data_IF_431042290551
#
_entry.id   IF_431042290551
#
_cell.length_a   1.000
_cell.length_b   1.000
_cell.length_c   1.000
_cell.angle_alpha   90.00
_cell.angle_beta   90.00
_cell.angle_gamma   90.00
#
_symmetry.space_group_name_H-M   'P 1'
#
loop_
_entity.id
_entity.type
_entity.pdbx_description
1 polymer ?
#
# COMPACT_ATOMS: atom_id res chain seq x y z
N UNK A 1 23.98 21.42 9.00
CA UNK A 1 24.67 20.64 8.72
C UNK A 1 24.77 20.01 7.15
N UNK A 2 25.12 19.15 6.76
CA UNK A 2 24.33 19.04 4.77
C UNK A 2 23.25 17.74 5.48
N UNK A 3 23.47 16.87 6.29
CA UNK A 3 22.96 15.93 6.50
C UNK A 3 21.27 16.57 6.89
N UNK A 4 21.49 17.74 7.91
CA UNK A 4 19.89 17.87 7.75
C UNK A 4 18.87 18.97 6.77
N UNK A 5 20.10 19.24 5.49
CA UNK A 5 19.58 19.69 4.34
C UNK A 5 18.63 18.64 3.71
N UNK A 6 19.56 17.43 3.41
CA UNK A 6 19.20 16.30 2.81
C UNK A 6 17.98 15.54 3.35
N UNK A 7 18.08 15.52 5.05
CA UNK A 7 16.68 15.33 5.44
C UNK A 7 15.61 15.95 5.45
N UNK A 8 15.69 16.95 4.07
CA UNK A 8 14.52 17.51 3.86
C UNK A 8 13.81 17.26 2.54
N UNK A 9 14.63 16.71 1.75
CA UNK A 9 14.70 16.20 0.08
C UNK A 9 13.78 14.83 0.23
N UNK A 10 13.78 14.08 -1.04
CA UNK A 10 13.44 12.44 -1.14
C UNK A 10 14.84 11.41 -0.79
N UNK A 11 14.38 10.52 -0.36
CA UNK A 11 15.11 9.17 -0.71
C UNK A 11 15.76 9.14 -1.67
N UNK A 12 15.53 9.32 -2.93
CA UNK A 12 16.20 9.32 -4.07
C UNK A 12 17.12 10.25 -4.41
N UNK A 13 16.61 11.57 -4.14
CA UNK A 13 17.74 12.67 -3.64
C UNK A 13 18.78 12.69 -2.79
N UNK A 14 18.73 11.94 -2.06
CA UNK A 14 19.59 12.00 -1.06
C UNK A 14 20.84 10.76 -1.84
N UNK A 15 20.46 9.86 -2.31
CA UNK A 15 21.18 8.88 -3.32
C UNK A 15 21.65 9.22 -4.32
N UNK A 16 21.38 10.35 -4.94
CA UNK A 16 21.66 11.58 -6.08
C UNK A 16 22.44 11.80 -5.57
N UNK A 17 22.31 12.59 -4.12
CA UNK A 17 23.57 13.31 -3.90
C UNK A 17 24.61 12.93 -3.41
N UNK A 18 24.94 11.99 -2.78
CA UNK A 18 25.45 10.47 -2.27
C UNK A 18 26.88 11.08 -3.28
N UNK A 19 26.56 10.63 -4.41
CA UNK A 19 27.84 10.90 -5.78
C UNK A 19 28.45 11.88 -6.00
N UNK A 20 27.89 13.11 -5.22
CA UNK A 20 28.97 14.39 -5.46
C UNK A 20 29.83 14.09 -4.84
N UNK A 21 30.04 14.15 -3.96
CA UNK A 21 31.39 14.59 -2.71
C UNK A 21 31.32 13.14 -1.59
N UNK A 22 32.60 12.87 -1.04
CA UNK A 22 32.52 12.36 -0.36
C UNK A 22 32.25 13.12 1.51
N UNK A 23 32.20 14.14 1.17
CA UNK A 23 31.33 14.73 2.20
C UNK A 23 29.95 14.53 2.44
N UNK A 24 29.24 14.60 0.52
CA UNK A 24 27.61 14.61 0.73
C UNK A 24 27.20 12.86 0.80
N UNK A 25 28.56 11.68 0.21
CA UNK A 25 28.30 10.83 0.72
C UNK A 25 27.77 10.48 2.25
N UNK A 26 29.21 10.62 3.13
CA UNK A 26 29.07 10.68 4.68
C UNK A 26 27.38 11.34 5.07
N UNK A 27 27.47 12.19 5.02
CA UNK A 27 26.39 13.20 4.95
C UNK A 27 24.47 12.32 5.00
N UNK A 28 24.81 11.66 3.49
CA UNK A 28 23.42 10.83 3.16
C UNK A 28 23.20 9.55 3.73
N UNK A 29 24.58 8.50 4.35
CA UNK A 29 24.98 7.57 4.22
C UNK A 29 24.06 7.71 6.05
N UNK A 30 24.32 8.90 6.59
CA UNK A 30 23.59 8.49 7.74
C UNK A 30 22.65 8.45 8.23
N UNK A 31 22.27 7.90 9.46
CA UNK A 31 21.07 7.53 10.21
C UNK A 31 20.00 8.99 10.68
N UNK A 32 20.50 9.87 10.69
CA UNK A 32 19.84 11.19 10.64
C UNK A 32 18.89 11.47 9.86
N UNK A 33 19.72 11.10 8.14
CA UNK A 33 19.04 11.40 7.14
C UNK A 33 17.46 10.34 6.84
N UNK A 34 17.98 9.14 6.74
CA UNK A 34 16.98 7.83 6.80
C UNK A 34 15.84 7.77 8.19
N UNK A 35 16.41 8.37 9.23
CA UNK A 35 15.38 8.36 10.07
C UNK A 35 14.12 9.08 9.77
N UNK A 36 14.99 10.14 9.12
CA UNK A 36 13.26 11.02 8.40
C UNK A 36 12.60 11.01 7.77
N UNK A 37 13.22 9.70 6.36
CA UNK A 37 12.87 9.17 5.60
C UNK A 37 11.44 8.36 6.14
N UNK A 38 12.11 7.41 7.05
CA UNK A 38 11.30 6.42 8.10
C UNK A 38 10.19 7.06 8.34
N UNK A 39 8.79 6.37 8.27
CA UNK A 39 7.28 7.03 9.14
C UNK A 39 7.61 6.77 10.76
N UNK A 40 6.79 7.69 11.31
CA UNK A 40 7.46 7.58 12.86
C UNK A 40 6.44 6.51 13.35
N UNK A 41 5.43 6.06 13.28
CA UNK A 41 4.43 4.90 13.41
C UNK A 41 5.43 3.88 12.83
N UNK A 42 6.35 3.37 13.35
CA UNK A 42 6.77 2.04 13.06
C UNK A 42 5.67 0.39 13.57
N UNK A 43 5.49 -0.37 12.46
CA UNK A 43 5.32 -1.35 12.87
C UNK A 43 5.74 -1.61 13.65
N UNK A 44 5.43 -2.62 14.69
CA UNK A 44 6.21 -3.05 15.94
C UNK A 44 6.34 -4.36 15.28
N UNK A 45 5.84 -4.78 14.21
CA UNK A 45 6.14 -6.16 13.59
C UNK A 45 7.59 -6.07 13.30
N UNK A 46 8.41 -5.12 12.85
CA UNK A 46 9.59 -4.88 12.07
C UNK A 46 10.79 -5.41 12.98
N UNK A 47 11.16 -6.79 13.92
CA UNK A 47 11.93 -7.00 14.65
C UNK A 47 13.00 -8.01 13.28
N UNK A 48 13.82 -6.46 12.22
CA UNK A 48 14.54 -7.69 11.33
C UNK A 48 15.94 -6.59 11.92
N UNK A 49 16.87 -7.51 12.35
CA UNK A 49 18.09 -7.11 12.67
C UNK A 49 18.95 -6.26 11.47
N UNK A 50 19.20 -5.39 11.66
CA UNK A 50 19.73 -4.28 10.47
C UNK A 50 20.45 -3.55 10.90
N UNK A 51 21.68 -3.16 9.97
CA UNK A 51 22.70 -2.93 10.68
C UNK A 51 22.77 -1.19 10.71
N UNK A 52 21.87 -0.87 10.08
CA UNK A 52 21.77 0.69 9.77
C UNK A 52 20.09 1.16 9.13
N UNK A 53 19.79 2.26 9.65
CA UNK A 53 18.15 2.82 9.13
C UNK A 53 17.73 2.69 8.17
N UNK A 54 18.60 3.18 6.78
CA UNK A 54 18.93 3.12 5.93
C UNK A 54 18.88 1.62 5.35
N UNK A 55 19.05 0.41 5.93
CA UNK A 55 19.07 -0.99 5.28
C UNK A 55 17.41 -1.29 5.57
N UNK A 56 16.93 -0.72 6.89
CA UNK A 56 15.56 -0.63 6.91
C UNK A 56 14.82 -0.33 5.76
N UNK A 57 14.98 1.08 5.63
CA UNK A 57 14.25 1.76 4.56
C UNK A 57 14.13 1.15 3.03
N UNK A 58 15.46 0.38 2.68
CA UNK A 58 15.23 -0.30 1.39
C UNK A 58 14.57 -1.41 1.70
N UNK A 59 14.63 -2.25 2.92
CA UNK A 59 14.11 -3.39 3.21
C UNK A 59 12.52 -3.41 3.36
N UNK A 60 11.77 -2.36 3.69
CA UNK A 60 10.65 -1.91 3.76
C UNK A 60 10.25 -1.64 2.38
N UNK A 61 10.76 -1.49 0.90
CA UNK A 61 10.34 -0.96 -0.09
C UNK A 61 10.52 -2.34 -0.48
N UNK A 62 11.09 -3.31 -0.40
CA UNK A 62 11.41 -4.43 -0.83
C UNK A 62 10.45 -5.42 -0.53
N UNK A 63 10.41 -5.72 1.01
CA UNK A 63 9.31 -6.68 1.58
C UNK A 63 8.42 -6.12 2.48
N UNK A 64 7.21 -6.10 1.76
CA UNK A 64 6.25 -5.67 2.19
C UNK A 64 5.45 -6.27 3.78
N UNK A 65 5.70 -6.13 4.63
CA UNK A 65 4.93 -6.24 6.13
C UNK A 65 3.55 -6.07 6.17
N UNK A 66 3.49 -7.65 6.34
CA UNK A 66 2.24 -8.03 6.58
C UNK A 66 1.52 -7.52 7.67
N UNK A 67 0.96 -6.48 8.03
CA UNK A 67 -0.15 -6.43 8.86
C UNK A 67 -1.91 -6.34 9.18
N UNK A 68 -2.01 -6.16 10.67
CA UNK A 68 -3.25 -6.31 10.77
C UNK A 68 -3.86 -7.91 10.73
N UNK A 69 -3.64 -8.77 11.10
CA UNK A 69 -3.71 -10.73 10.86
C UNK A 69 -3.31 -10.97 9.70
N UNK A 70 -2.35 -10.68 8.85
CA UNK A 70 -2.32 -10.96 7.68
C UNK A 70 -3.09 -9.82 6.38
N UNK A 71 -4.36 -9.36 7.02
CA UNK A 71 -5.28 -8.82 6.12
C UNK A 71 -4.53 -7.21 5.38
N UNK A 72 -4.10 -7.14 5.47
CA UNK A 72 -2.99 -5.90 4.82
C UNK A 72 -1.58 -5.44 4.85
N UNK A 73 -1.00 -5.37 3.67
CA UNK A 73 0.58 -5.44 3.64
C UNK A 73 1.10 -3.94 3.48
N UNK A 74 2.18 -3.57 3.97
CA UNK A 74 2.46 -2.24 4.20
C UNK A 74 4.14 -2.15 3.85
N UNK A 75 4.20 -1.05 2.35
CA UNK A 75 5.75 -1.16 2.11
C UNK A 75 5.77 0.61 1.98
N UNK A 76 7.24 0.75 1.69
CA UNK A 76 7.81 2.29 1.37
C UNK A 76 7.71 2.40 -0.18
N UNK A 77 7.14 3.24 -0.82
CA UNK A 77 7.76 3.99 -1.86
C UNK A 77 9.22 4.62 -2.18
N UNK A 78 9.77 3.37 -3.14
CA UNK A 78 11.31 3.47 -2.69
C UNK A 78 11.86 4.73 -2.59
N UNK A 79 11.22 5.64 -3.90
CA UNK A 79 11.84 7.09 -4.20
C UNK A 79 11.04 8.20 -3.67
N UNK A 80 10.05 8.01 -2.95
CA UNK A 80 9.39 9.06 -2.06
C UNK A 80 9.72 8.98 -0.85
N UNK A 81 9.60 7.41 0.05
CA UNK A 81 9.46 7.19 0.88
C UNK A 81 7.63 7.17 1.88
N UNK A 82 6.82 7.24 0.65
CA UNK A 82 5.44 7.57 1.01
C UNK A 82 5.13 6.26 1.17
N UNK A 83 4.37 5.91 2.11
CA UNK A 83 2.99 4.41 2.54
C UNK A 83 2.58 4.09 1.68
N UNK A 84 3.06 3.07 1.25
CA UNK A 84 2.18 2.10 0.45
C UNK A 84 1.33 0.85 1.15
N UNK A 85 0.06 0.87 0.61
CA UNK A 85 -0.79 -0.10 1.50
C UNK A 85 -1.74 -1.25 0.73
N UNK A 86 -1.83 -2.26 1.04
CA UNK A 86 -2.57 -3.16 0.18
C UNK A 86 -3.21 -3.80 1.04
N UNK A 87 -4.55 -3.84 0.64
CA UNK A 87 -5.77 -4.99 1.32
C UNK A 87 -5.59 -6.10 0.48
N UNK A 88 -5.89 -6.78 1.79
CA UNK A 88 -6.37 -8.63 0.61
C UNK A 88 -7.83 -8.97 0.76
N UNK A 89 -8.35 -9.88 0.00
CA UNK A 89 -9.67 -9.92 -0.06
C UNK A 89 -10.54 -10.15 1.01
N UNK A 90 -9.63 -10.88 2.07
CA UNK A 90 -10.48 -11.00 3.41
C UNK A 90 -10.52 -9.71 4.09
N UNK A 91 -9.66 -8.54 3.53
CA UNK A 91 -10.33 -7.29 4.51
C UNK A 91 -11.37 -6.54 3.33
N UNK A 92 -11.91 -6.99 2.21
CA UNK A 92 -12.69 -5.97 1.54
C UNK A 92 -13.86 -6.60 1.95
N UNK A 93 -14.79 -5.79 1.93
CA UNK A 93 -16.66 -6.22 1.82
C UNK A 93 -16.84 -6.47 0.36
N UNK A 94 -17.12 -7.69 0.24
CA UNK A 94 -17.11 -8.69 -1.23
C UNK A 94 -18.75 -9.03 -1.06
N UNK A 95 -19.08 -8.27 -2.06
CA UNK A 95 -21.15 -9.08 -2.36
C UNK A 95 -21.06 -10.53 -2.41
N UNK A 96 -21.66 -11.12 -1.85
CA UNK A 96 -21.51 -12.78 -1.68
C UNK A 96 -20.68 -13.40 -1.19
N UNK A 97 -19.70 -12.78 -0.54
CA UNK A 97 -18.18 -13.21 -0.39
C UNK A 97 -17.95 -14.62 -0.08
N UNK A 98 -19.05 -14.64 1.04
CA UNK A 98 -19.13 -15.69 2.07
C UNK A 98 -20.56 -17.02 1.34
N UNK A 99 -21.15 -16.91 0.27
CA UNK A 99 -21.58 -17.48 -0.30
C UNK A 99 -20.85 -18.97 -1.61
N UNK A 100 -20.60 -19.99 -0.79
CA UNK A 100 -19.50 -20.69 -2.29
C UNK A 100 -20.24 -20.93 -3.51
N UNK A 101 -21.60 -20.88 -3.51
CA UNK A 101 -21.65 -20.77 -4.76
C UNK A 101 -21.32 -20.13 -5.91
N UNK A 102 -21.00 -18.78 -5.46
CA UNK A 102 -20.54 -17.34 -6.15
C UNK A 102 -18.78 -17.25 -6.08
N UNK A 103 -18.36 -17.56 -5.06
CA UNK A 103 -16.66 -17.51 -4.34
C UNK A 103 -16.54 -18.78 -3.84
N UNK A 104 -14.91 -18.66 -4.39
CA UNK A 104 -14.32 -19.78 -3.66
C UNK A 104 -12.96 -18.96 -3.03
N UNK A 105 -12.74 -19.80 -1.66
CA UNK A 105 -11.39 -19.20 -1.36
C UNK A 105 -10.25 -19.36 -1.21
N UNK A 106 -9.12 -19.54 -2.08
CA UNK A 106 -8.02 -20.69 -2.31
C UNK A 106 -7.04 -19.53 -1.79
N UNK A 107 -5.74 -20.63 -2.09
CA UNK A 107 -4.54 -20.14 -1.53
C UNK A 107 -3.50 -20.25 -2.52
N UNK A 108 -2.80 -18.65 -3.17
CA UNK A 108 -2.08 -18.70 -4.75
C UNK A 108 -0.61 -18.55 -4.28
N UNK A 109 -0.10 -19.51 -4.90
CA UNK A 109 1.60 -19.57 -4.40
C UNK A 109 2.61 -18.30 -4.66
N UNK A 110 1.81 -17.48 -5.20
CA UNK A 110 2.40 -16.18 -5.51
C UNK A 110 1.89 -15.11 -5.15
N UNK A 111 1.02 -15.43 -4.07
CA UNK A 111 -0.01 -14.02 -3.28
C UNK A 111 0.89 -14.06 -1.95
N UNK A 112 0.95 -12.60 -1.88
CA UNK A 112 1.48 -12.02 -0.60
C UNK A 112 0.29 -12.86 1.06
N UNK A 113 -0.95 -12.80 0.21
CA UNK A 113 -1.76 -13.10 1.41
C UNK A 113 -2.14 -14.51 1.40
N UNK A 114 -2.64 -15.04 2.56
CA UNK A 114 -2.48 -16.07 2.79
C UNK A 114 -3.84 -17.06 1.79
N UNK A 115 -4.82 -15.88 1.66
CA UNK A 115 -6.23 -16.74 0.52
C UNK A 115 -6.62 -15.62 -0.01
N UNK A 116 -7.01 -15.81 -1.15
CA UNK A 116 -7.45 -14.96 -2.29
C UNK A 116 -9.20 -15.41 -2.68
N UNK A 117 -9.85 -14.20 -2.99
CA UNK A 117 -11.26 -14.50 -3.68
C UNK A 117 -11.20 -15.11 -4.86
N UNK A 118 -11.57 -15.92 -5.45
CA UNK A 118 -11.74 -16.49 -6.62
C UNK A 118 -13.40 -16.19 -6.81
N UNK A 119 -13.61 -15.28 -8.17
CA UNK A 119 -15.12 -15.32 -8.58
C UNK A 119 -15.30 -16.58 -9.63
N UNK A 120 -16.72 -17.38 -9.17
CA UNK A 120 -16.87 -18.15 -9.88
C UNK A 120 -18.05 -17.79 -11.06
N UNK A 121 -19.46 -17.23 -10.47
CA UNK A 121 -19.99 -16.90 -11.52
C UNK A 121 -21.20 -16.07 -10.47
N UNK A 122 -21.63 -14.76 -11.20
CA UNK A 122 -22.42 -13.58 -10.70
C UNK A 122 -23.04 -12.96 -11.32
N UNK A 123 -23.99 -12.30 -11.35
CA UNK A 123 -25.12 -11.32 -12.11
C UNK A 123 -24.70 -9.73 -11.33
N UNK A 124 -23.98 -9.38 -10.82
CA UNK A 124 -23.71 -8.00 -10.42
C UNK A 124 -22.46 -8.07 -9.56
N UNK A 125 -21.34 -7.52 -9.45
CA UNK A 125 -19.94 -7.88 -8.64
C UNK A 125 -19.73 -6.45 -8.00
N UNK A 126 -19.77 -6.25 -6.61
CA UNK A 126 -19.43 -4.88 -6.24
C UNK A 126 -18.29 -5.70 -4.55
N UNK A 127 -17.71 -4.92 -4.42
CA UNK A 127 -16.27 -4.88 -3.99
C UNK A 127 -15.62 -3.79 -3.48
N UNK A 128 -16.11 -3.40 -1.85
CA UNK A 128 -15.46 -2.13 -1.05
C UNK A 128 -14.47 -2.35 -0.31
N UNK A 129 -13.41 -1.42 -0.37
CA UNK A 129 -12.62 -0.89 0.31
C UNK A 129 -12.26 -0.12 1.88
N UNK A 130 -11.96 -0.35 2.60
CA UNK A 130 -11.94 0.82 3.41
C UNK A 130 -9.97 0.92 4.58
N UNK A 131 -9.82 2.13 4.48
CA UNK A 131 -8.41 2.32 4.81
C UNK A 131 -8.51 3.84 5.37
N UNK A 132 -8.03 3.40 6.79
CA UNK A 132 -8.23 4.84 7.76
C UNK A 132 -6.89 6.05 7.17
N UNK A 133 -7.23 7.10 6.49
CA UNK A 133 -6.53 8.28 6.31
C UNK A 133 -5.28 8.30 7.50
N UNK A 134 -5.36 8.16 8.53
CA UNK A 134 -4.39 8.34 9.03
C UNK A 134 -3.00 6.83 8.91
N UNK A 135 -3.62 6.01 8.27
CA UNK A 135 -2.80 4.75 7.32
C UNK A 135 -1.86 5.96 6.43
N UNK A 136 -2.47 6.70 5.64
CA UNK A 136 -1.95 7.38 4.79
C UNK A 136 -0.84 8.55 4.71
N UNK A 137 -0.18 8.51 4.15
CA UNK A 137 1.36 9.87 4.03
C UNK A 137 0.37 10.61 4.18
N UNK A 138 0.61 12.53 4.64
CA UNK A 138 -0.12 13.53 4.63
C UNK A 138 0.58 14.01 3.17
N UNK A 139 -0.38 14.71 2.09
CA UNK A 139 -0.06 15.49 0.98
C UNK A 139 0.82 15.23 0.28
N UNK A 140 -0.30 13.64 0.18
CA UNK A 140 0.31 12.45 -1.02
C UNK A 140 -0.93 12.19 -1.90
N UNK A 141 -0.77 12.03 -3.35
CA UNK A 141 -1.70 11.74 -4.42
C UNK A 141 -1.51 10.19 -3.97
N UNK A 142 -2.71 9.61 -4.00
CA UNK A 142 -2.78 8.12 -4.10
C UNK A 142 -3.63 8.13 -5.45
N UNK A 143 -3.01 6.50 -6.06
CA UNK A 143 -4.09 5.97 -7.02
C UNK A 143 -3.99 4.55 -6.27
N UNK A 144 -5.54 4.21 -6.64
CA UNK A 144 -6.16 2.71 -6.22
C UNK A 144 -5.73 1.62 -7.30
N UNK A 145 -5.45 0.75 -7.11
CA UNK A 145 -5.60 -0.30 -7.89
C UNK A 145 -6.29 -1.24 -7.71
N UNK A 146 -7.25 -2.25 -8.23
CA UNK A 146 -8.02 -3.79 -8.21
C UNK A 146 -6.76 -4.75 -8.61
N UNK A 147 -5.93 -5.16 -8.44
CA UNK A 147 -4.67 -6.62 -8.07
C UNK A 147 -5.86 -8.07 -8.30
N UNK A 148 -5.95 -8.12 -9.63
CA UNK A 148 -6.54 -9.89 -10.01
C UNK A 148 -5.76 -10.59 -11.34
N UNK A 149 -6.42 -11.86 -11.07
CA UNK A 149 -5.70 -12.60 -12.00
C UNK A 149 -6.65 -13.04 -13.01
N UNK A 150 -7.04 -13.45 -13.96
CA UNK A 150 -7.87 -13.73 -15.38
C UNK A 150 -7.74 -15.50 -15.46
N UNK A 151 -8.40 -15.98 -15.31
CA UNK A 151 -8.38 -17.58 -15.81
C UNK A 151 -9.16 -17.72 -17.17
N UNK A 152 -8.63 -18.80 -17.68
CA UNK A 152 -9.18 -18.73 -19.38
C UNK A 152 -10.21 -19.04 -19.88
N UNK A 153 -11.03 -19.09 -18.72
CA UNK A 153 -12.46 -20.05 -18.38
C UNK A 153 -13.48 -18.55 -18.10
N UNK A 154 -12.79 -17.58 -17.86
CA UNK A 154 -13.53 -16.11 -17.25
C UNK A 154 -14.13 -15.49 -18.29
N UNK A 155 -15.23 -15.01 -18.44
CA UNK A 155 -16.32 -14.16 -19.45
C UNK A 155 -16.96 -12.90 -18.71
N UNK A 156 -17.93 -11.86 -19.34
CA UNK A 156 -18.61 -11.29 -18.89
C UNK A 156 -17.70 -9.65 -18.11
N UNK A 157 -16.38 -9.98 -18.88
CA UNK A 157 -15.98 -7.97 -17.98
C UNK A 157 -15.89 -7.40 -19.35
N UNK A 158 -15.81 -8.13 -20.47
CA UNK A 158 -15.64 -7.59 -21.59
C UNK A 158 -16.51 -6.80 -22.43
N UNK A 159 -17.56 -6.89 -21.95
CA UNK A 159 -18.60 -6.05 -22.38
C UNK A 159 -19.72 -4.87 -21.42
N UNK A 160 -18.55 -5.03 -20.44
CA UNK A 160 -19.90 -3.62 -19.04
C UNK A 160 -18.59 -3.28 -18.73
N UNK A 161 -18.43 -1.58 -18.54
CA UNK A 161 -17.62 -0.80 -18.22
C UNK A 161 -17.40 -0.90 -16.22
N UNK A 162 -16.40 -0.82 -15.76
CA UNK A 162 -15.58 -0.94 -14.36
C UNK A 162 -16.27 0.48 -13.74
N UNK A 163 -17.37 -0.10 -12.96
CA UNK A 163 -17.21 1.68 -12.43
C UNK A 163 -16.24 1.58 -10.63
N UNK A 164 -15.41 2.93 -10.63
CA UNK A 164 -14.78 2.97 -9.58
C UNK A 164 -15.20 3.88 -8.92
N UNK A 165 -15.37 4.05 -7.59
CA UNK A 165 -15.66 5.57 -6.78
C UNK A 165 -14.44 5.05 -5.79
N UNK A 166 -14.26 6.14 -5.32
CA UNK A 166 -13.36 6.73 -3.87
C UNK A 166 -14.00 7.71 -3.32
N UNK A 167 -14.47 7.34 -1.68
CA UNK A 167 -14.63 8.56 -1.10
C UNK A 167 -14.28 8.40 0.22
N UNK A 168 -14.49 9.67 0.94
CA UNK A 168 -13.86 10.01 2.34
C UNK A 168 -15.01 9.44 3.09
N UNK A 169 -15.29 8.42 4.20
CA UNK A 169 -15.79 7.92 4.98
C UNK A 169 -15.82 9.11 6.07
N UNK A 170 -16.99 9.95 6.38
CA UNK A 170 -16.89 11.23 7.52
C UNK A 170 -17.91 12.21 7.18
N UNK A 171 -18.76 12.60 6.28
CA UNK A 171 -19.62 13.46 5.65
C UNK A 171 -20.64 12.79 5.58
N UNK A 172 -21.56 13.16 6.98
CA UNK A 172 -22.96 12.64 6.79
C UNK A 172 -23.32 13.83 5.20
N UNK A 173 -24.17 13.19 4.76
CA UNK A 173 -24.92 13.59 3.43
C UNK A 173 -25.90 15.10 4.53
N UNK A 174 -24.86 16.35 4.14
CA UNK A 174 -25.73 17.13 4.25
C UNK A 174 -26.35 17.71 2.26
N UNK A 175 -27.80 16.69 2.66
CA UNK A 175 -28.66 16.55 1.25
C UNK A 175 -28.63 18.21 1.54
N UNK A 176 -28.35 19.01 0.96
CA UNK A 176 -28.63 20.34 0.00
C UNK A 176 -29.84 20.31 -0.94
N UNK A 177 -30.82 19.80 -0.78
CA UNK A 177 -32.31 20.33 -2.49
C UNK A 177 -31.95 21.65 -2.12
N UNK A 178 -31.61 21.95 -3.67
CA UNK A 178 -31.69 23.46 -3.64
C UNK A 178 -33.33 23.41 -4.90
N UNK A 179 -34.63 24.20 -4.41
CA UNK A 179 -35.41 24.20 -5.35
C UNK A 179 -35.01 24.81 -6.62
#
# INVERSE_FOLDING_TARGET
CIARVVSLTSPADACRLATLSLNFKSACESDVVWASFLPPERPQTVSRSVSSLKELYFSLCDDPVLVRDGKMSYSLDRHSGKKCIMLSARALSITWGDTPNYWSWTCLPNSRFAEVAELIDVCWLEIRGMISSGMLSPGTHYAAYLVYKITPASYGFEFQPVEVEARFAGDEAASVSTQ
#
